data_IF_327512450112
#
_entry.id   IF_327512450112
#
_cell.length_a   1.000
_cell.length_b   1.000
_cell.length_c   1.000
_cell.angle_alpha   90.00
_cell.angle_beta   90.00
_cell.angle_gamma   90.00
#
_symmetry.space_group_name_H-M   'P 1'
#
loop_
_entity.id
_entity.type
_entity.pdbx_description
1 polymer ?
#
# COMPACT_ATOMS: atom_id res chain seq x y z
N UNK A 1 3.49 -21.55 -2.89
CA UNK A 1 2.34 -20.83 -2.66
C UNK A 1 3.07 -19.20 -2.13
N UNK A 2 2.35 -17.94 -2.95
CA UNK A 2 2.86 -16.71 -2.28
C UNK A 2 2.00 -16.36 -1.57
N UNK A 3 2.35 -15.90 -0.10
CA UNK A 3 1.96 -15.51 0.57
C UNK A 3 1.67 -13.76 0.61
N UNK A 4 0.13 -13.23 0.49
CA UNK A 4 0.17 -12.17 0.23
C UNK A 4 -0.34 -11.23 2.04
N UNK A 5 0.48 -10.14 2.23
CA UNK A 5 -0.77 -9.76 3.46
C UNK A 5 -1.51 -8.90 3.30
N UNK A 6 -2.82 -8.81 3.59
CA UNK A 6 -3.96 -7.74 3.43
C UNK A 6 -4.64 -6.87 4.37
N UNK A 7 -4.11 -6.95 5.56
CA UNK A 7 -4.32 -6.12 6.50
C UNK A 7 -3.97 -4.64 6.18
N UNK A 8 -3.22 -3.89 5.32
CA UNK A 8 -3.14 -2.22 4.88
C UNK A 8 -4.16 -2.31 4.16
N UNK A 9 -5.79 -1.56 4.80
CA UNK A 9 -7.01 -1.30 3.91
C UNK A 9 -6.71 0.41 4.61
N UNK A 10 -6.79 1.48 3.36
CA UNK A 10 -6.78 2.51 3.84
C UNK A 10 -8.05 3.46 3.53
N UNK A 11 -8.83 2.57 3.11
CA UNK A 11 -10.30 3.28 3.03
C UNK A 11 -11.32 3.01 3.91
N UNK A 12 -10.50 1.89 5.19
CA UNK A 12 -11.40 2.41 6.73
C UNK A 12 -10.30 1.85 8.04
N UNK A 13 -11.26 1.98 9.14
CA UNK A 13 -10.15 1.59 10.30
C UNK A 13 -9.24 2.47 10.49
N UNK A 14 -7.32 1.72 11.41
CA UNK A 14 -6.67 2.34 11.74
C UNK A 14 -6.02 3.02 10.78
N UNK A 15 -5.56 2.30 9.60
CA UNK A 15 -4.74 3.30 8.74
C UNK A 15 -5.29 4.19 7.48
N UNK A 16 -6.87 4.38 7.63
CA UNK A 16 -7.62 5.56 7.22
C UNK A 16 -7.40 6.66 7.76
N UNK A 17 -7.47 6.57 9.63
CA UNK A 17 -7.09 7.69 10.50
C UNK A 17 -5.30 7.74 10.28
N UNK A 18 -5.00 7.13 10.18
CA UNK A 18 -3.47 7.57 9.96
C UNK A 18 -3.12 8.45 8.64
N UNK A 19 -3.72 8.18 7.75
CA UNK A 19 -3.86 8.96 6.64
C UNK A 19 -4.33 10.70 6.88
N UNK A 20 -5.15 10.56 7.62
CA UNK A 20 -5.62 11.75 8.11
C UNK A 20 -4.64 12.38 8.65
N UNK A 21 -3.92 11.78 9.38
CA UNK A 21 -2.85 12.28 10.60
C UNK A 21 -1.31 12.42 10.16
N UNK A 22 -1.29 12.29 9.27
CA UNK A 22 0.24 11.76 8.40
C UNK A 22 0.90 10.69 9.22
N UNK A 23 0.04 9.92 9.65
CA UNK A 23 0.94 8.55 10.99
C UNK A 23 1.66 7.84 10.27
N UNK A 24 2.40 8.21 9.24
CA UNK A 24 3.39 7.07 8.62
C UNK A 24 3.80 6.28 9.00
N UNK A 25 4.44 6.47 10.82
CA UNK A 25 4.76 5.30 11.39
C UNK A 25 3.63 4.08 11.91
N UNK A 26 2.42 4.43 11.82
CA UNK A 26 1.42 3.36 12.27
C UNK A 26 1.60 2.45 10.68
N UNK A 27 1.04 3.06 9.58
CA UNK A 27 1.72 2.31 7.94
C UNK A 27 2.91 1.35 7.98
N UNK A 28 3.84 1.55 8.46
CA UNK A 28 5.46 1.07 8.57
C UNK A 28 5.36 -0.06 9.09
N UNK A 29 4.33 -0.15 10.81
CA UNK A 29 4.72 -0.73 11.71
C UNK A 29 3.74 -2.20 11.11
N UNK A 30 2.26 -1.48 10.80
CA UNK A 30 1.61 -2.69 10.03
C UNK A 30 2.05 -3.61 8.73
N UNK A 31 2.95 -2.81 8.51
CA UNK A 31 3.38 -3.41 6.84
C UNK A 31 4.74 -4.62 7.37
N UNK A 32 5.47 -3.86 8.47
CA UNK A 32 6.67 -5.11 8.74
C UNK A 32 6.23 -6.01 9.76
N UNK A 33 5.03 -5.57 10.92
CA UNK A 33 4.47 -6.66 11.30
C UNK A 33 3.89 -8.03 10.46
N UNK A 34 3.62 -7.59 9.01
CA UNK A 34 2.68 -8.70 7.64
C UNK A 34 3.98 -9.68 7.43
N UNK A 35 5.36 -8.84 7.38
CA UNK A 35 6.48 -9.57 6.77
C UNK A 35 6.98 -10.34 7.71
N UNK A 36 7.30 -10.18 8.79
CA UNK A 36 7.36 -10.67 9.72
C UNK A 36 6.39 -12.10 10.20
N UNK A 37 5.29 -11.75 10.22
CA UNK A 37 4.01 -12.73 9.96
C UNK A 37 3.96 -13.64 8.52
N UNK A 38 5.43 -13.69 7.91
CA UNK A 38 5.35 -14.03 6.35
C UNK A 38 4.75 -14.21 5.70
N UNK A 39 4.43 -12.59 5.64
CA UNK A 39 3.77 -12.19 4.29
C UNK A 39 5.20 -12.06 2.92
N UNK A 40 5.03 -12.60 1.98
CA UNK A 40 5.76 -12.04 0.63
C UNK A 40 5.59 -10.89 -0.18
N UNK A 41 4.23 -10.44 -0.61
CA UNK A 41 3.74 -9.54 -1.15
C UNK A 41 2.87 -8.66 -0.02
N UNK A 42 2.80 -7.18 -0.19
CA UNK A 42 1.63 -6.53 0.45
C UNK A 42 0.74 -5.83 -0.48
N UNK A 43 -0.72 -6.46 0.33
CA UNK A 43 -1.64 -5.90 -0.83
C UNK A 43 -2.02 -4.55 0.02
N UNK A 44 -2.02 -3.25 -0.53
CA UNK A 44 -2.34 -1.67 -0.14
C UNK A 44 -3.96 -1.76 -0.43
N UNK A 45 -4.51 -1.51 0.30
CA UNK A 45 -6.40 -1.71 -0.41
C UNK A 45 -6.93 -0.35 -0.07
N UNK A 46 -6.87 0.59 -1.41
CA UNK A 46 -7.43 1.78 -1.42
C UNK A 46 -8.69 2.27 -1.15
N UNK A 47 -9.77 1.23 -1.23
CA UNK A 47 -11.33 0.75 -1.73
C UNK A 47 -11.74 1.75 -3.39
N UNK A 48 -12.93 2.78 -3.57
CA UNK A 48 -13.20 3.10 -4.87
C UNK A 48 -12.59 4.48 -4.81
N UNK A 49 -12.50 5.35 -4.69
CA UNK A 49 -12.09 6.42 -4.34
C UNK A 49 -11.18 7.02 -3.48
N UNK A 50 -9.95 6.35 -3.25
CA UNK A 50 -9.45 7.44 -2.09
C UNK A 50 -8.80 8.52 -2.50
N UNK A 51 -8.27 9.68 -1.70
CA UNK A 51 -8.01 10.90 -1.58
C UNK A 51 -6.70 11.11 -2.94
N UNK A 52 -6.70 11.72 -3.38
CA UNK A 52 -5.70 11.98 -4.49
C UNK A 52 -4.07 11.36 -4.14
N UNK A 53 -3.71 11.96 -2.59
CA UNK A 53 -2.24 12.29 -2.08
C UNK A 53 -2.01 10.88 -1.26
N UNK A 54 -3.30 9.58 -1.36
CA UNK A 54 -3.06 8.86 -0.12
C UNK A 54 -2.55 7.98 -0.78
N UNK A 55 -2.39 7.49 -2.31
CA UNK A 55 -1.57 6.00 -2.63
C UNK A 55 -0.25 6.66 -2.88
N UNK A 56 0.51 7.62 -3.14
CA UNK A 56 1.84 7.78 -3.35
C UNK A 56 2.22 7.79 -1.83
N UNK A 57 1.43 8.62 -0.75
CA UNK A 57 2.00 8.60 0.80
C UNK A 57 1.99 7.08 1.10
N UNK A 58 1.02 6.49 1.19
CA UNK A 58 1.17 5.10 1.74
C UNK A 58 2.14 3.68 1.05
N UNK A 59 1.85 3.89 0.12
CA UNK A 59 3.42 3.82 -0.98
C UNK A 59 4.91 3.79 -0.57
N UNK A 60 4.66 5.04 -0.27
CA UNK A 60 6.29 5.55 0.17
C UNK A 60 6.21 5.00 1.28
N UNK A 61 5.24 5.28 2.39
CA UNK A 61 5.31 4.70 4.22
C UNK A 61 5.74 2.82 3.73
N UNK A 62 5.44 2.02 2.75
CA UNK A 62 5.55 1.18 3.22
C UNK A 62 6.72 0.47 2.37
N UNK A 63 7.03 1.37 1.77
CA UNK A 63 8.41 0.93 0.70
C UNK A 63 9.97 1.37 1.20
N UNK A 64 9.74 2.54 2.70
CA UNK A 64 10.86 2.58 3.21
C UNK A 64 10.59 1.80 4.34
N UNK A 65 9.61 1.04 4.96
CA UNK A 65 9.64 0.53 5.78
C UNK A 65 9.78 -1.29 5.36
N UNK A 66 9.67 -1.48 4.31
CA UNK A 66 9.66 -2.78 3.66
C UNK A 66 10.56 -2.87 2.42
N UNK A 67 11.49 -2.50 2.26
CA UNK A 67 12.24 -2.48 1.58
C UNK A 67 12.20 -3.68 0.35
N UNK A 68 12.01 -3.50 -1.25
CA UNK A 68 12.66 -4.86 -1.77
C UNK A 68 11.21 -5.73 -1.68
N UNK A 69 10.19 -5.26 -0.75
CA UNK A 69 8.25 -6.78 -0.68
C UNK A 69 7.98 -6.48 -2.27
N UNK A 70 7.60 -7.30 -3.03
CA UNK A 70 6.21 -7.01 -3.68
C UNK A 70 5.11 -5.81 -3.32
N UNK A 71 4.17 -4.97 -4.11
CA UNK A 71 3.03 -4.37 -3.76
C UNK A 71 1.62 -4.72 -4.21
N UNK A 72 1.04 -5.37 -3.85
CA UNK A 72 -0.33 -5.76 -4.56
C UNK A 72 -1.56 -4.34 -4.78
N UNK A 73 -1.18 -3.42 -5.49
CA UNK A 73 -2.49 -2.32 -5.78
C UNK A 73 -3.79 -2.91 -6.02
N UNK A 74 -4.73 -2.95 -4.85
CA UNK A 74 -6.18 -2.78 -4.67
C UNK A 74 -6.82 -1.60 -4.38
N UNK A 75 -7.75 -1.88 -5.72
CA UNK A 75 -7.90 -0.11 -6.04
C UNK A 75 -9.26 -0.31 -7.05
N UNK A 76 -10.44 -0.01 -6.66
CA UNK A 76 -11.86 -0.21 -7.35
C UNK A 76 -12.18 0.62 -8.47
N UNK A 77 -11.27 1.27 -9.14
CA UNK A 77 -11.58 1.84 -10.21
C UNK A 77 -10.19 1.63 -11.14
N UNK A 78 -10.50 1.53 -12.64
CA UNK A 78 -8.92 1.25 -13.40
C UNK A 78 -8.26 2.69 -13.40
N UNK A 79 -9.26 3.68 -13.31
CA UNK A 79 -7.96 5.15 -13.64
C UNK A 79 -7.21 5.58 -12.51
N UNK A 80 -7.90 5.14 -11.12
CA UNK A 80 -7.14 5.19 -10.46
C UNK A 80 -6.15 3.81 -10.05
N UNK A 81 -6.48 2.69 -10.61
CA UNK A 81 -5.14 1.81 -10.73
C UNK A 81 -4.07 2.69 -11.89
N UNK A 82 -4.75 2.86 -13.32
CA UNK A 82 -3.71 3.59 -13.61
C UNK A 82 -2.80 4.27 -12.91
N UNK A 83 -3.15 5.27 -12.20
CA UNK A 83 -2.63 6.76 -11.66
C UNK A 83 -1.81 6.01 -10.58
N UNK A 84 -1.67 4.91 -9.53
CA UNK A 84 -1.33 4.48 -8.68
C UNK A 84 -0.15 3.38 -9.27
N UNK A 85 -0.13 3.17 -10.54
CA UNK A 85 1.16 2.12 -11.24
C UNK A 85 2.20 3.34 -11.78
N UNK A 86 1.47 4.13 -12.05
CA UNK A 86 2.45 5.42 -12.23
C UNK A 86 3.03 6.08 -11.20
N UNK A 87 2.60 6.31 -10.22
CA UNK A 87 2.89 6.53 -8.95
C UNK A 87 4.53 5.48 -8.88
N UNK A 88 3.55 4.25 -8.11
CA UNK A 88 5.12 3.44 -8.02
C UNK A 88 6.15 3.36 -9.09
N UNK A 89 5.64 3.74 -10.39
CA UNK A 89 6.80 3.60 -11.08
C UNK A 89 8.09 5.21 -10.76
N UNK A 90 6.68 6.23 -10.85
CA UNK A 90 7.99 7.16 -9.97
C UNK A 90 8.84 7.11 -8.91
N UNK A 91 8.85 5.86 -8.46
CA UNK A 91 8.86 5.87 -6.84
C UNK A 91 10.28 4.65 -6.78
N UNK A 92 10.49 4.19 -8.51
CA UNK A 92 11.60 3.01 -8.51
C UNK A 92 10.83 1.83 -8.02
N UNK A 93 9.04 1.67 -7.39
CA UNK A 93 8.84 0.29 -7.61
C UNK A 93 8.50 -0.51 -8.74
N UNK A 94 9.44 -0.97 -9.16
CA UNK A 94 9.00 -2.16 -10.07
C UNK A 94 8.14 -2.88 -9.81
N UNK A 95 6.94 -2.98 -10.96
CA UNK A 95 6.53 -4.28 -11.44
C UNK A 95 5.23 -4.58 -10.02
N UNK A 96 4.59 -3.05 -9.68
CA UNK A 96 3.78 -3.97 -8.59
C UNK A 96 2.79 -5.06 -9.33
N UNK A 97 2.18 -5.92 -8.19
CA UNK A 97 0.71 -6.81 -8.48
C UNK A 97 -0.49 -6.06 -8.80
N UNK A 98 -1.24 -6.12 -9.21
CA UNK A 98 -2.57 -5.61 -9.13
C UNK A 98 -4.00 -6.46 -9.30
N UNK A 99 -4.71 -6.56 -8.54
CA UNK A 99 -5.88 -6.59 -7.80
C UNK A 99 -7.04 -6.64 -8.77
#
# INVERSE_FOLDING_TARGET
MLLVGQSLQFWRGALASAFARDDRAAVAAAARAQVEAGAQALDLNFGIDPPPDEIPWATAAVRAACPGVPLWLDVGRTSTLAAAVEVCARQGIAGPLVA
#
